data_IF_472186668319
#
_entry.id   IF_472186668319
#
_cell.length_a   1.000
_cell.length_b   1.000
_cell.length_c   1.000
_cell.angle_alpha   90.00
_cell.angle_beta   90.00
_cell.angle_gamma   90.00
#
_symmetry.space_group_name_H-M   'P 1'
#
loop_
_entity.id
_entity.type
_entity.pdbx_description
1 polymer ?
#
# COMPACT_ATOMS: atom_id res chain seq x y z
N UNK A 1 -22.20 26.23 -40.67
CA UNK A 1 -22.53 25.63 -39.38
C UNK A 1 -21.31 25.59 -38.14
N UNK A 2 -21.04 26.79 -38.12
CA UNK A 2 -19.73 26.95 -37.04
C UNK A 2 -19.94 26.19 -35.71
N UNK A 3 -19.55 25.18 -35.73
CA UNK A 3 -19.64 24.74 -34.29
C UNK A 3 -18.23 24.96 -33.55
N UNK A 4 -18.38 24.96 -32.42
CA UNK A 4 -17.41 25.53 -31.37
C UNK A 4 -16.78 23.97 -30.41
N UNK A 5 -15.64 23.59 -30.41
CA UNK A 5 -15.00 22.89 -30.00
C UNK A 5 -14.95 23.04 -28.30
N UNK A 6 -15.17 22.69 -27.72
CA UNK A 6 -14.22 23.03 -25.91
C UNK A 6 -13.15 22.00 -25.74
N UNK A 7 -12.45 22.16 -24.79
CA UNK A 7 -11.28 21.22 -24.37
C UNK A 7 -11.34 21.84 -22.46
N UNK A 8 -10.84 20.70 -21.83
CA UNK A 8 -10.67 21.06 -20.53
C UNK A 8 -9.39 21.98 -20.76
N UNK A 9 -8.70 23.01 -19.58
CA UNK A 9 -7.64 23.96 -19.34
C UNK A 9 -6.21 22.56 -18.84
N UNK A 10 -5.27 23.38 -19.09
CA UNK A 10 -4.12 22.13 -19.06
C UNK A 10 -4.77 22.04 -17.30
N UNK A 11 -4.10 20.56 -16.91
CA UNK A 11 -4.19 20.16 -15.28
C UNK A 11 -5.64 19.76 -14.98
N UNK A 12 -6.69 19.42 -16.37
CA UNK A 12 -8.24 19.36 -16.09
C UNK A 12 -8.52 17.78 -16.82
N UNK A 13 -8.91 17.05 -16.55
CA UNK A 13 -9.13 15.88 -17.15
C UNK A 13 -11.34 15.97 -17.37
N UNK A 14 -11.46 15.54 -18.75
CA UNK A 14 -12.81 15.76 -18.99
C UNK A 14 -13.55 14.06 -18.60
N UNK A 15 -14.35 14.68 -17.86
CA UNK A 15 -15.07 12.92 -17.16
C UNK A 15 -16.10 12.79 -18.12
N UNK A 16 -16.52 13.02 -19.37
CA UNK A 16 -17.28 12.78 -20.25
C UNK A 16 -17.40 13.01 -21.71
N UNK A 17 -16.02 13.18 -22.29
CA UNK A 17 -15.33 12.80 -23.82
C UNK A 17 -15.54 12.44 -24.64
N UNK A 18 -17.13 11.37 -24.28
CA UNK A 18 -17.82 10.96 -24.96
C UNK A 18 -18.84 11.70 -25.93
N UNK A 19 -19.69 12.15 -24.93
CA UNK A 19 -21.21 13.06 -25.24
C UNK A 19 -21.02 14.67 -24.90
N UNK A 20 -20.27 15.00 -24.05
CA UNK A 20 -19.86 16.36 -24.08
C UNK A 20 -18.82 17.04 -23.98
N UNK A 21 -17.87 16.87 -24.88
CA UNK A 21 -16.42 17.19 -24.94
C UNK A 21 -16.03 18.18 -24.14
N UNK A 22 -15.20 18.84 -23.50
CA UNK A 22 -14.51 19.98 -22.93
C UNK A 22 -15.72 20.73 -21.80
N UNK A 23 -17.00 19.84 -21.37
CA UNK A 23 -18.23 20.13 -20.46
C UNK A 23 -17.78 20.20 -19.23
N UNK A 24 -17.23 18.82 -18.97
CA UNK A 24 -17.02 18.09 -17.59
C UNK A 24 -15.33 18.34 -17.24
N UNK A 25 -15.35 19.18 -16.83
CA UNK A 25 -13.69 19.37 -16.73
C UNK A 25 -13.38 18.97 -15.08
N UNK A 26 -12.93 18.18 -14.53
CA UNK A 26 -12.46 17.73 -13.25
C UNK A 26 -10.85 18.07 -12.91
N UNK A 27 -10.53 18.92 -12.05
CA UNK A 27 -8.57 18.74 -11.68
C UNK A 27 -8.27 17.44 -11.49
N UNK A 28 -6.71 17.49 -12.44
CA UNK A 28 -6.03 16.25 -12.15
C UNK A 28 -5.84 16.17 -11.44
N UNK A 29 -6.08 15.02 -10.67
CA UNK A 29 -5.43 14.23 -9.45
C UNK A 29 -3.85 13.91 -10.14
N UNK A 30 -2.75 14.91 -9.29
CA UNK A 30 -1.23 14.28 -9.59
C UNK A 30 -0.78 13.75 -8.22
N UNK A 31 -1.51 13.50 -7.23
CA UNK A 31 -0.89 12.95 -6.08
C UNK A 31 0.12 11.96 -5.95
N UNK A 32 0.35 10.88 -6.76
CA UNK A 32 0.82 9.92 -6.95
C UNK A 32 2.20 10.23 -7.55
N UNK A 33 2.23 11.07 -8.95
CA UNK A 33 2.89 11.26 -9.60
C UNK A 33 3.85 12.43 -9.50
N UNK A 34 3.36 13.42 -8.78
CA UNK A 34 3.75 14.10 -7.61
C UNK A 34 4.56 13.67 -6.47
N UNK A 35 4.58 13.19 -6.19
CA UNK A 35 4.79 12.50 -4.72
C UNK A 35 4.21 12.61 -3.67
N UNK A 36 2.96 13.74 -3.80
CA UNK A 36 2.24 14.58 -2.47
C UNK A 36 1.63 13.39 -1.84
N UNK A 37 2.12 11.96 -1.62
CA UNK A 37 1.54 11.34 -0.64
C UNK A 37 2.39 10.31 -0.01
N UNK A 38 1.09 9.38 1.57
CA UNK A 38 2.03 9.19 2.43
C UNK A 38 2.07 7.33 2.46
N UNK A 39 2.20 6.92 0.99
CA UNK A 39 2.20 5.77 0.88
C UNK A 39 3.60 4.77 0.95
N UNK A 40 3.68 3.91 1.60
CA UNK A 40 4.71 2.90 2.17
C UNK A 40 5.70 2.55 0.68
N UNK A 41 6.99 2.76 0.55
CA UNK A 41 7.73 2.72 -0.82
C UNK A 41 7.66 1.40 -1.51
N UNK A 42 6.92 0.06 -0.52
CA UNK A 42 6.58 -1.11 -1.18
C UNK A 42 4.63 -1.22 -1.41
N UNK A 43 4.14 0.48 -1.69
CA UNK A 43 2.73 0.38 -1.93
C UNK A 43 2.62 1.09 -3.16
N UNK A 44 1.80 0.58 -3.80
CA UNK A 44 1.25 1.23 -5.10
C UNK A 44 0.45 2.41 -4.87
N UNK A 45 0.04 4.07 -5.19
CA UNK A 45 -0.28 5.04 -4.70
C UNK A 45 -1.22 5.07 -6.07
N UNK A 46 -2.77 5.34 -6.01
CA UNK A 46 -3.82 4.99 -6.83
C UNK A 46 -4.47 6.11 -6.70
N UNK A 47 -4.83 7.31 -7.57
CA UNK A 47 -5.25 8.24 -7.32
C UNK A 47 -6.44 8.09 -7.70
N UNK A 48 -7.91 9.08 -6.79
CA UNK A 48 -9.37 8.85 -6.70
C UNK A 48 -9.89 10.46 -6.52
N UNK A 49 -10.88 10.55 -7.28
CA UNK A 49 -10.96 11.87 -7.40
C UNK A 49 -10.51 13.07 -8.01
N UNK A 50 -10.55 14.57 -6.77
CA UNK A 50 -9.52 15.42 -7.75
C UNK A 50 -8.31 15.44 -6.78
N UNK A 51 -8.29 15.32 -5.19
CA UNK A 51 -7.42 15.28 -3.99
C UNK A 51 -7.54 14.35 -3.14
N UNK A 52 -7.75 13.20 -3.75
CA UNK A 52 -7.87 11.74 -2.75
C UNK A 52 -6.88 10.70 -3.43
N UNK A 53 -6.51 10.31 -2.79
CA UNK A 53 -5.58 8.46 -3.30
C UNK A 53 -5.83 7.30 -2.20
N UNK A 54 -5.42 6.06 -2.17
CA UNK A 54 -5.19 5.43 -1.96
C UNK A 54 -3.80 4.41 -2.05
N UNK A 55 -3.57 4.14 -0.81
CA UNK A 55 -2.36 2.94 -1.55
C UNK A 55 -2.79 1.58 -1.18
N UNK A 56 -2.10 0.95 -1.55
CA UNK A 56 -2.41 -0.50 -1.75
C UNK A 56 -0.76 -1.16 -1.54
N UNK A 57 -0.76 -2.15 -0.62
CA UNK A 57 0.75 -2.64 -0.53
C UNK A 57 0.96 -3.52 -2.01
N UNK A 58 1.91 -3.36 -2.37
CA UNK A 58 2.53 -4.71 -3.48
C UNK A 58 2.38 -5.95 -3.32
N UNK A 59 2.55 -7.25 -4.42
CA UNK A 59 2.33 -8.18 -4.48
C UNK A 59 3.67 -8.90 -3.60
N UNK A 60 3.44 -9.82 -2.29
CA UNK A 60 4.44 -10.17 -1.42
C UNK A 60 4.59 -9.46 -0.51
N UNK A 61 3.85 -8.21 0.08
CA UNK A 61 3.73 -7.38 1.38
C UNK A 61 1.95 -7.73 1.72
N UNK A 62 2.32 -7.41 3.44
CA UNK A 62 0.86 -7.70 3.80
C UNK A 62 1.12 -6.49 4.40
N UNK A 63 -0.39 -5.92 4.95
CA UNK A 63 -0.98 -4.64 5.79
C UNK A 63 -0.76 -4.44 6.69
N UNK A 64 0.17 -3.41 7.34
CA UNK A 64 0.09 -3.64 9.04
C UNK A 64 -0.07 -2.07 9.45
N UNK A 65 -0.95 -1.05 8.20
CA UNK A 65 -1.23 0.04 8.65
C UNK A 65 -1.56 -0.02 10.03
N UNK A 66 -1.61 1.14 11.20
CA UNK A 66 -2.40 0.69 11.84
C UNK A 66 -3.59 1.59 12.23
N UNK A 67 -4.02 2.58 11.35
CA UNK A 67 -5.02 3.15 10.91
C UNK A 67 -5.87 2.15 9.94
N UNK A 68 -7.15 1.42 9.65
CA UNK A 68 -7.64 0.74 8.86
C UNK A 68 -8.65 1.41 7.82
N UNK A 69 -8.90 2.90 7.77
CA UNK A 69 -8.84 3.64 6.87
C UNK A 69 -7.71 4.17 5.98
N UNK A 70 -6.51 4.15 6.44
CA UNK A 70 -5.54 4.59 5.58
C UNK A 70 -4.47 3.40 5.31
N UNK A 71 -4.75 2.12 4.29
CA UNK A 71 -4.19 1.17 4.10
C UNK A 71 -2.46 1.60 3.64
N UNK A 72 -1.89 0.47 3.21
CA UNK A 72 -0.61 0.79 2.15
C UNK A 72 0.37 1.96 2.94
N UNK A 73 0.26 2.28 4.69
CA UNK A 73 1.11 2.90 5.07
C UNK A 73 2.78 2.08 5.87
N UNK A 74 2.02 1.14 5.96
CA UNK A 74 2.70 0.28 6.46
C UNK A 74 2.71 -1.22 5.60
N UNK A 75 3.93 -1.49 5.24
CA UNK A 75 3.70 -2.70 4.09
C UNK A 75 4.78 -3.43 4.31
N UNK A 76 4.52 -4.80 5.42
CA UNK A 76 5.78 -5.44 5.21
C UNK A 76 5.74 -6.72 4.52
N UNK A 77 6.81 -7.11 4.53
CA UNK A 77 7.14 -8.60 3.52
C UNK A 77 6.70 -10.10 4.34
N UNK A 78 5.88 -10.68 3.11
CA UNK A 78 5.42 -11.83 3.28
C UNK A 78 6.10 -12.75 3.94
N UNK A 79 6.87 -12.75 5.18
CA UNK A 79 8.07 -13.41 5.46
C UNK A 79 7.32 -15.82 6.00
N UNK A 80 6.47 -15.14 7.02
CA UNK A 80 5.88 -16.11 8.23
C UNK A 80 4.72 -16.98 7.22
N UNK A 81 4.40 -16.67 5.66
CA UNK A 81 3.74 -17.54 4.79
C UNK A 81 4.65 -18.23 4.24
N UNK A 82 5.68 -18.02 4.62
CA UNK A 82 6.92 -18.72 3.63
C UNK A 82 8.15 -19.86 5.02
N UNK A 83 7.58 -20.62 5.19
CA UNK A 83 8.87 -21.33 5.79
C UNK A 83 10.59 -21.24 5.27
N UNK A 84 10.86 -21.01 4.26
CA UNK A 84 12.15 -20.87 3.76
C UNK A 84 12.52 -19.34 4.15
N UNK A 85 11.75 -18.54 4.64
CA UNK A 85 11.99 -16.95 5.02
C UNK A 85 12.63 -16.52 6.46
N UNK A 86 12.32 -17.75 7.02
CA UNK A 86 12.51 -17.61 8.71
C UNK A 86 13.07 -19.04 9.20
N UNK A 87 13.96 -18.48 10.27
CA UNK A 87 13.99 -19.68 11.34
C UNK A 87 13.45 -20.16 12.45
N UNK A 88 12.33 -19.83 12.46
CA UNK A 88 11.75 -19.96 13.82
C UNK A 88 11.36 -22.05 14.05
N UNK A 89 11.40 -22.04 15.31
CA UNK A 89 11.24 -23.43 15.54
C UNK A 89 9.83 -24.04 15.10
N UNK A 90 9.28 -24.75 14.67
CA UNK A 90 8.41 -25.53 14.55
C UNK A 90 7.02 -25.39 15.51
N UNK A 91 7.66 -25.44 16.70
CA UNK A 91 6.69 -25.17 17.80
C UNK A 91 6.60 -23.63 18.71
N UNK A 92 7.42 -22.43 17.81
CA UNK A 92 6.89 -20.88 17.59
C UNK A 92 5.78 -21.04 16.79
N UNK A 93 5.58 -19.33 17.28
CA UNK A 93 4.59 -18.47 16.27
C UNK A 93 5.95 -17.70 15.38
N UNK A 94 5.50 -17.08 14.36
CA UNK A 94 6.48 -15.91 13.33
C UNK A 94 5.30 -15.04 13.32
N UNK A 95 5.70 -13.92 13.26
CA UNK A 95 5.04 -12.58 13.05
C UNK A 95 6.34 -11.48 12.21
N UNK A 96 5.81 -10.97 11.58
CA UNK A 96 6.50 -10.08 10.65
C UNK A 96 6.16 -8.56 11.69
N UNK A 97 7.11 -8.14 11.67
CA UNK A 97 7.55 -6.96 11.94
C UNK A 97 8.22 -5.88 11.46
N UNK A 98 8.02 -4.72 11.56
CA UNK A 98 8.77 -3.43 10.76
C UNK A 98 10.57 -3.88 10.94
N UNK A 99 11.11 -3.02 9.80
CA UNK A 99 12.70 -3.32 9.94
C UNK A 99 13.13 -2.55 11.04
N UNK A 100 14.39 -3.18 11.37
CA UNK A 100 14.90 -3.94 10.93
C UNK A 100 15.03 -5.51 10.33
N UNK A 101 14.59 -6.52 11.70
CA UNK A 101 14.28 -7.67 12.09
C UNK A 101 13.35 -8.22 11.18
N UNK A 102 12.27 -7.40 10.44
CA UNK A 102 11.38 -8.24 9.83
C UNK A 102 10.76 -9.11 10.10
N UNK A 103 10.87 -10.26 10.79
CA UNK A 103 9.94 -10.90 11.41
C UNK A 103 10.50 -11.16 12.81
N UNK A 104 9.29 -11.86 14.13
CA UNK A 104 9.72 -11.88 15.29
C UNK A 104 9.33 -13.67 15.31
N UNK A 105 10.23 -14.33 16.47
CA UNK A 105 9.74 -15.59 16.33
C UNK A 105 9.01 -15.72 17.83
N UNK A 106 8.33 -16.52 18.56
CA UNK A 106 8.14 -16.35 19.48
C UNK A 106 7.46 -18.09 20.26
N UNK A 107 7.95 -18.43 20.79
CA UNK A 107 7.11 -20.22 21.93
C UNK A 107 6.11 -19.93 21.96
N UNK A 108 5.03 -20.95 21.27
CA UNK A 108 3.76 -20.75 21.40
C UNK A 108 3.77 -21.04 23.35
N UNK A 109 2.49 -20.84 24.02
CA UNK A 109 1.93 -21.13 25.04
C UNK A 109 1.99 -22.64 25.43
N UNK A 110 3.17 -22.30 26.52
CA UNK A 110 3.53 -23.91 26.68
C UNK A 110 4.52 -24.19 26.61
N UNK A 111 5.88 -23.43 25.87
CA UNK A 111 6.89 -23.74 25.63
C UNK A 111 8.59 -22.73 26.04
N UNK A 112 9.27 -22.89 26.44
CA UNK A 112 10.12 -21.77 26.73
C UNK A 112 11.33 -22.04 26.22
N UNK A 113 11.94 -20.93 25.49
CA UNK A 113 12.87 -20.58 24.83
C UNK A 113 14.35 -21.65 25.75
N UNK A 114 14.42 -22.53 25.13
CA UNK A 114 16.16 -22.89 25.77
C UNK A 114 17.59 -22.28 24.82
N UNK A 115 17.20 -21.34 23.90
CA UNK A 115 18.45 -20.88 23.10
C UNK A 115 17.81 -19.42 23.46
N UNK A 116 17.94 -18.63 24.04
CA UNK A 116 18.37 -17.42 24.08
C UNK A 116 19.20 -16.62 22.91
N UNK A 117 19.53 -16.97 22.33
CA UNK A 117 20.37 -16.27 20.88
C UNK A 117 19.37 -16.73 19.89
N UNK A 118 18.14 -17.44 19.77
CA UNK A 118 17.42 -17.73 18.88
C UNK A 118 16.51 -17.90 19.58
N UNK A 119 15.12 -17.12 20.21
CA UNK A 119 14.27 -17.02 21.17
C UNK A 119 12.96 -17.05 19.71
N UNK A 120 12.50 -18.64 20.08
CA UNK A 120 11.33 -18.83 19.22
C UNK A 120 11.70 -20.07 18.36
#
# INVERSE_FOLDING_TARGET
MDGYKCQCKDGFIDRDELRNPGRICQKENRLCTTNQNDCDKNAKCIEKGTNEYSCVCGPGYIDKSPEPSKPGRVCLERICSNPSMHDCHPSASCTEVAKPERYTCSCRNGYSDMDLNKPG
#
